data_IF_483806415712
#
_entry.id   IF_483806415712
#
_cell.length_a   1.000
_cell.length_b   1.000
_cell.length_c   1.000
_cell.angle_alpha   90.00
_cell.angle_beta   90.00
_cell.angle_gamma   90.00
#
_symmetry.space_group_name_H-M   'P 1'
#
loop_
_entity.id
_entity.type
_entity.pdbx_description
1 polymer ?
#
# COMPACT_ATOMS: atom_id res chain seq x y z
N UNK A 1 -4.72 -12.58 17.16
CA UNK A 1 -5.16 -11.35 16.80
C UNK A 1 -4.03 -10.21 16.11
N UNK A 2 -3.63 -10.23 15.35
CA UNK A 2 -2.38 -9.46 14.91
C UNK A 2 -3.19 -7.60 14.97
N UNK A 3 -3.08 -7.38 16.20
CA UNK A 3 -2.76 -6.00 16.58
C UNK A 3 -2.25 -4.88 15.41
N UNK A 4 -2.69 -4.98 14.56
CA UNK A 4 -2.11 -3.99 13.74
C UNK A 4 -2.14 -2.56 14.33
N UNK A 5 -1.42 -1.84 14.68
CA UNK A 5 -1.59 -0.50 14.79
C UNK A 5 -1.87 0.44 13.76
N UNK A 6 -3.15 0.56 13.73
CA UNK A 6 -3.76 0.75 11.87
C UNK A 6 -3.53 2.39 12.05
N UNK A 7 -2.37 3.27 11.57
CA UNK A 7 -2.17 4.89 11.39
C UNK A 7 -3.53 4.77 10.44
N UNK A 8 -4.70 5.99 11.09
CA UNK A 8 -5.38 6.45 10.04
C UNK A 8 -4.88 6.93 8.51
N UNK A 9 -5.74 6.51 7.32
CA UNK A 9 -5.04 6.99 6.11
C UNK A 9 -4.93 8.58 5.99
N UNK A 10 -5.60 9.27 6.68
CA UNK A 10 -5.35 10.76 6.72
C UNK A 10 -3.72 10.82 7.38
N UNK A 11 -3.62 10.77 8.12
CA UNK A 11 -1.83 10.61 9.10
C UNK A 11 -0.51 9.96 7.82
N UNK A 12 -1.36 8.68 7.02
CA UNK A 12 -0.37 8.14 6.75
C UNK A 12 0.06 9.39 5.12
N UNK A 13 -1.26 9.73 4.57
CA UNK A 13 -1.15 10.40 3.05
C UNK A 13 -0.60 11.81 3.54
N UNK A 14 -0.91 12.24 4.95
CA UNK A 14 0.10 13.72 5.60
C UNK A 14 1.40 13.62 5.50
N UNK A 15 1.51 12.30 5.96
CA UNK A 15 3.16 11.93 6.28
C UNK A 15 4.23 11.60 5.07
N UNK A 16 3.57 11.02 4.02
CA UNK A 16 3.97 10.80 2.76
C UNK A 16 4.32 12.30 1.90
N UNK A 17 3.07 12.59 2.08
CA UNK A 17 2.81 14.46 1.30
C UNK A 17 4.34 15.21 1.97
N UNK A 18 4.24 15.38 3.23
CA UNK A 18 5.56 16.00 3.81
C UNK A 18 6.58 15.17 3.32
N UNK A 19 7.31 13.92 3.10
CA UNK A 19 8.28 13.53 2.72
C UNK A 19 8.59 14.06 1.47
N UNK A 20 7.65 13.93 -0.16
CA UNK A 20 7.73 14.78 -1.09
C UNK A 20 7.94 16.15 -0.96
N UNK A 21 7.82 16.67 0.20
CA UNK A 21 7.79 18.52 0.09
C UNK A 21 9.11 18.71 0.75
N UNK A 22 9.48 17.77 1.56
CA UNK A 22 11.09 18.08 2.59
C UNK A 22 11.98 16.97 1.71
N UNK A 23 11.68 16.37 1.04
CA UNK A 23 12.76 15.82 0.12
C UNK A 23 14.09 16.21 -0.77
N UNK A 24 13.32 17.33 -1.06
CA UNK A 24 14.19 18.57 -1.39
C UNK A 24 15.40 19.39 -0.96
N UNK A 25 15.02 19.23 0.50
CA UNK A 25 15.65 20.27 1.65
C UNK A 25 16.73 19.60 2.71
N UNK A 26 16.68 17.93 1.78
CA UNK A 26 17.53 17.15 3.30
C UNK A 26 18.51 16.17 1.60
N UNK A 27 19.57 16.05 2.47
CA UNK A 27 20.44 15.45 1.28
C UNK A 27 20.00 13.99 0.61
N UNK A 28 18.93 13.62 1.08
CA UNK A 28 18.41 12.10 0.90
C UNK A 28 17.10 11.49 1.23
N UNK A 29 16.48 11.18 0.34
CA UNK A 29 14.83 10.65 1.04
C UNK A 29 15.37 9.80 2.15
N UNK A 30 16.11 9.06 2.53
CA UNK A 30 15.93 8.50 3.74
C UNK A 30 16.48 9.40 5.11
N UNK A 31 16.58 10.72 4.86
CA UNK A 31 16.60 11.97 5.63
C UNK A 31 15.36 12.33 6.05
N UNK A 32 15.40 13.05 5.36
CA UNK A 32 13.73 13.37 5.25
C UNK A 32 12.76 12.36 5.85
N UNK A 33 12.55 11.14 5.60
CA UNK A 33 12.03 10.14 6.35
C UNK A 33 12.00 9.95 7.53
N UNK A 34 13.60 9.51 8.08
CA UNK A 34 13.75 9.88 9.42
C UNK A 34 13.10 10.95 10.25
N UNK A 35 13.55 12.48 9.42
CA UNK A 35 12.99 14.06 10.22
C UNK A 35 11.69 13.17 10.53
N UNK A 36 10.64 12.73 9.64
CA UNK A 36 9.29 13.31 9.27
C UNK A 36 8.65 12.39 10.32
N UNK A 37 9.37 10.54 10.23
CA UNK A 37 9.05 9.68 11.12
C UNK A 37 9.42 10.14 12.46
N UNK A 38 10.29 10.89 13.47
CA UNK A 38 10.04 11.69 14.45
C UNK A 38 9.26 12.91 14.62
N UNK A 39 8.44 13.45 13.79
CA UNK A 39 7.83 13.90 13.94
C UNK A 39 6.29 13.52 14.04
N UNK A 40 6.18 12.24 13.13
CA UNK A 40 4.74 11.61 13.77
C UNK A 40 4.82 10.41 14.35
N UNK A 41 6.06 10.32 15.09
CA UNK A 41 5.80 9.44 16.07
C UNK A 41 5.69 7.95 15.37
N UNK A 42 6.02 7.54 14.35
CA UNK A 42 6.29 5.89 13.48
C UNK A 42 7.23 6.08 13.21
N UNK A 43 7.60 4.60 13.15
CA UNK A 43 8.94 4.47 12.69
C UNK A 43 9.77 4.54 11.07
N UNK A 44 10.59 4.51 10.59
CA UNK A 44 11.38 5.66 9.67
C UNK A 44 10.74 4.03 8.24
N UNK A 45 10.89 2.80 8.73
CA UNK A 45 10.35 1.75 7.93
C UNK A 45 8.94 1.88 7.84
N UNK A 46 7.92 2.35 8.65
CA UNK A 46 7.11 2.24 8.53
C UNK A 46 6.43 3.59 7.32
N UNK A 47 7.52 4.36 7.62
CA UNK A 47 6.87 6.20 6.41
C UNK A 47 7.67 5.93 5.04
N UNK A 48 8.66 4.57 5.54
CA UNK A 48 9.56 4.13 4.33
C UNK A 48 8.96 3.60 3.21
N UNK A 49 8.14 2.13 3.92
CA UNK A 49 6.95 2.03 2.95
C UNK A 49 5.92 2.30 2.54
N UNK A 50 5.15 2.97 2.80
CA UNK A 50 4.33 4.32 2.75
C UNK A 50 4.72 5.10 1.29
N UNK A 51 6.01 5.66 1.43
CA UNK A 51 6.81 6.14 0.29
C UNK A 51 6.69 5.64 -1.07
N UNK A 52 7.42 3.79 -0.54
CA UNK A 52 7.53 4.02 -1.86
C UNK A 52 6.09 2.71 -2.34
N UNK A 53 5.10 2.50 -1.48
CA UNK A 53 4.00 2.50 -2.24
C UNK A 53 3.30 3.46 -3.07
N UNK A 54 3.11 4.95 -2.36
CA UNK A 54 2.89 6.02 -3.45
C UNK A 54 3.81 5.79 -4.22
N UNK A 55 5.26 5.78 -4.47
CA UNK A 55 6.46 5.74 -5.77
C UNK A 55 5.48 4.57 -6.94
N UNK A 56 5.12 3.33 -6.47
CA UNK A 56 4.41 2.51 -7.12
C UNK A 56 3.47 3.14 -7.87
N UNK A 57 2.56 3.73 -7.00
CA UNK A 57 0.77 3.87 -7.21
C UNK A 57 1.08 5.05 -8.65
N UNK A 58 2.00 5.70 -8.23
CA UNK A 58 2.47 7.11 -8.63
C UNK A 58 2.75 6.19 -10.36
N UNK A 59 3.42 5.56 -10.32
CA UNK A 59 4.34 4.90 -12.01
C UNK A 59 5.60 5.35 -11.69
N UNK A 60 5.82 6.08 -10.98
CA UNK A 60 8.02 6.29 -10.49
C UNK A 60 8.77 4.74 -10.61
N UNK A 61 8.21 3.85 -9.82
CA UNK A 61 8.61 2.74 -9.69
C UNK A 61 7.34 1.54 -10.43
N UNK A 62 8.33 0.49 -11.39
CA UNK A 62 7.93 -0.69 -11.43
C UNK A 62 7.76 -1.30 -10.15
N UNK A 63 6.36 -2.20 -10.12
CA UNK A 63 5.78 -3.03 -8.85
C UNK A 63 4.55 -2.83 -9.50
N UNK A 64 4.02 -4.02 -8.67
CA UNK A 64 2.25 -4.21 -8.85
C UNK A 64 1.95 -3.06 -7.97
N UNK A 65 0.72 -2.21 -8.23
CA UNK A 65 0.12 -0.96 -7.50
C UNK A 65 -1.22 -1.68 -6.62
N UNK A 66 -0.85 -0.96 -5.53
CA UNK A 66 -2.22 -1.30 -4.81
C UNK A 66 -3.45 -1.58 -5.68
N UNK A 67 -3.75 -0.67 -6.74
CA UNK A 67 -4.94 -1.01 -7.64
C UNK A 67 -4.87 -2.29 -8.37
N UNK A 68 -3.62 -3.11 -8.92
CA UNK A 68 -3.38 -4.84 -9.25
C UNK A 68 -3.51 -5.25 -7.94
N UNK A 69 -3.33 -5.01 -7.46
CA UNK A 69 -3.49 -6.39 -5.53
C UNK A 69 -4.76 -6.35 -5.45
N UNK A 70 -5.72 -5.11 -5.38
CA UNK A 70 -6.53 -4.85 -5.36
C UNK A 70 -7.85 -5.68 -6.32
N UNK A 71 -7.21 -5.79 -7.49
CA UNK A 71 -7.61 -6.40 -8.77
C UNK A 71 -7.41 -7.61 -8.76
N UNK A 72 -6.56 -8.20 -8.52
CA UNK A 72 -6.19 -9.87 -8.24
C UNK A 72 -6.98 -10.31 -7.24
N UNK A 73 -7.32 -9.19 -5.86
CA UNK A 73 -8.53 -10.36 -5.17
C UNK A 73 -9.66 -10.09 -5.37
N UNK A 74 -10.26 -9.30 -6.38
CA UNK A 74 -11.38 -9.53 -6.76
C UNK A 74 -11.68 -10.18 -7.72
N UNK A 75 -11.08 -10.66 -8.45
CA UNK A 75 -10.49 -11.81 -9.67
C UNK A 75 -10.30 -12.83 -9.02
N UNK A 76 -9.82 -13.21 -7.92
CA UNK A 76 -9.77 -14.61 -7.34
C UNK A 76 -11.17 -14.42 -6.50
N UNK A 77 -11.75 -13.37 -6.19
CA UNK A 77 -13.37 -13.95 -5.74
C UNK A 77 -14.18 -14.18 -6.57
N UNK A 78 -14.52 -13.50 -7.89
CA UNK A 78 -14.94 -13.95 -9.05
C UNK A 78 -14.74 -15.28 -9.15
N UNK A 79 -13.41 -15.66 -9.50
CA UNK A 79 -12.96 -16.97 -9.91
C UNK A 79 -13.46 -18.06 -8.71
N UNK A 80 -13.62 -17.97 -7.77
CA UNK A 80 -14.35 -18.74 -6.62
C UNK A 80 -15.68 -18.94 -6.95
N UNK A 81 -16.08 -18.15 -7.18
CA UNK A 81 -18.02 -17.83 -7.49
C UNK A 81 -18.13 -18.46 -8.68
N UNK A 82 -17.33 -18.34 -9.65
CA UNK A 82 -17.07 -19.18 -10.94
C UNK A 82 -17.03 -20.56 -10.78
N UNK A 83 -16.48 -20.54 -10.50
CA UNK A 83 -15.63 -22.29 -9.97
C UNK A 83 -16.59 -23.24 -9.21
N UNK A 84 -17.42 -22.16 -8.17
CA UNK A 84 -18.47 -22.84 -7.44
C UNK A 84 -19.39 -23.00 -8.54
N UNK A 85 -20.28 -22.15 -9.41
CA UNK A 85 -21.20 -22.35 -9.64
C UNK A 85 -20.73 -23.54 -10.73
N UNK A 86 -19.41 -23.53 -11.82
CA UNK A 86 -19.51 -24.34 -13.36
C UNK A 86 -19.38 -25.60 -12.07
N UNK A 87 -19.02 -25.61 -10.86
CA UNK A 87 -19.13 -27.39 -10.09
C UNK A 87 -19.79 -28.04 -9.93
N UNK A 88 -21.14 -26.94 -9.39
CA UNK A 88 -22.97 -27.06 -9.53
C UNK A 88 -23.00 -27.84 -10.74
N UNK A 89 -22.81 -27.11 -11.32
CA UNK A 89 -23.34 -27.66 -12.95
C UNK A 89 -22.87 -28.36 -13.59
N UNK A 90 -21.78 -28.71 -13.39
CA UNK A 90 -20.91 -30.41 -13.56
C UNK A 90 -21.37 -31.46 -12.92
N UNK A 91 -21.86 -31.26 -11.77
CA UNK A 91 -22.49 -31.98 -10.43
C UNK A 91 -24.45 -32.73 -11.07
N UNK A 92 -24.84 -31.70 -12.05
CA UNK A 92 -26.06 -31.94 -12.27
C UNK A 92 -26.60 -32.41 -13.63
N UNK A 93 -25.45 -32.83 -14.23
CA UNK A 93 -25.22 -33.67 -15.37
C UNK A 93 -25.04 -35.03 -15.29
#
# INVERSE_FOLDING_TARGET
MKNQISYSPEVRERAVRLVFEQQKDHESQWSAIKSIASKIGCTAETLRTWVRRTEIDQGIRGGMSTADRERLKELEQENRELNYSKSKYAVSC
#
